data_IF_391534955408
#
_entry.id   IF_391534955408
#
_cell.length_a   1.000
_cell.length_b   1.000
_cell.length_c   1.000
_cell.angle_alpha   90.00
_cell.angle_beta   90.00
_cell.angle_gamma   90.00
#
_symmetry.space_group_name_H-M   'P 1'
#
loop_
_entity.id
_entity.type
_entity.pdbx_description
1 polymer ?
#
# COMPACT_ATOMS: atom_id res chain seq x y z
N UNK A 1 14.18 26.81 4.84
CA UNK A 1 13.69 25.72 4.73
C UNK A 1 12.80 25.62 5.42
N UNK A 2 11.63 26.01 5.05
CA UNK A 2 9.97 25.66 4.95
C UNK A 2 9.73 24.15 5.67
N UNK A 3 9.58 23.72 7.16
CA UNK A 3 9.32 22.64 7.23
C UNK A 3 7.79 22.20 7.04
N UNK A 4 7.86 21.99 5.19
CA UNK A 4 6.34 20.74 5.22
C UNK A 4 6.02 20.40 6.33
N UNK A 5 4.92 20.74 7.08
CA UNK A 5 4.83 19.43 8.38
C UNK A 5 4.03 18.64 7.36
N UNK A 6 4.43 17.80 6.83
CA UNK A 6 3.93 16.30 6.70
C UNK A 6 3.17 15.61 7.58
N UNK A 7 1.51 16.28 7.19
CA UNK A 7 0.45 15.18 8.19
C UNK A 7 1.28 13.98 8.40
N UNK A 8 1.15 13.40 9.70
CA UNK A 8 1.54 12.00 10.07
C UNK A 8 0.78 11.19 8.98
N UNK A 9 1.33 10.21 8.49
CA UNK A 9 0.49 8.99 7.82
C UNK A 9 -0.30 8.44 8.78
N UNK A 10 -2.29 8.37 8.08
CA UNK A 10 -2.66 7.96 8.81
C UNK A 10 -2.86 6.45 8.69
N UNK A 11 -3.92 5.34 9.34
CA UNK A 11 -4.05 4.32 8.86
C UNK A 11 -4.21 3.68 7.61
N UNK A 12 -5.33 4.64 7.11
CA UNK A 12 -5.97 4.68 5.61
C UNK A 12 -4.66 4.71 4.41
N UNK A 13 -3.95 6.15 4.37
CA UNK A 13 -2.99 6.20 3.34
C UNK A 13 -2.07 5.38 3.43
N UNK A 14 -1.28 4.63 4.92
CA UNK A 14 -0.47 3.79 5.09
C UNK A 14 -0.85 2.30 4.08
N UNK A 15 -2.05 1.63 4.50
CA UNK A 15 -2.80 0.93 3.43
C UNK A 15 -2.52 0.61 2.07
N UNK A 16 -3.30 1.61 2.33
CA UNK A 16 -3.42 2.22 0.19
C UNK A 16 -1.88 2.74 -0.37
N UNK A 17 -0.66 3.32 0.87
CA UNK A 17 0.16 3.15 -0.08
C UNK A 17 0.85 1.53 0.01
N UNK A 18 0.66 0.51 0.24
CA UNK A 18 1.03 -0.68 -0.11
C UNK A 18 0.59 -1.62 -0.99
N UNK A 19 -0.63 -1.34 -0.96
CA UNK A 19 -1.72 -1.57 -2.44
C UNK A 19 -1.05 -1.18 -3.60
N UNK A 20 -0.83 0.05 -3.62
CA UNK A 20 -0.18 1.08 -4.75
C UNK A 20 1.44 -0.12 -5.23
N UNK A 21 2.01 -0.10 -3.91
CA UNK A 21 3.32 -0.77 -4.16
C UNK A 21 3.24 -2.35 -4.81
N UNK A 22 1.99 -2.99 -4.45
CA UNK A 22 1.52 -4.67 -5.20
C UNK A 22 0.81 -4.18 -6.12
N UNK A 23 0.63 -3.17 -6.55
CA UNK A 23 -0.20 -3.02 -7.62
C UNK A 23 0.40 -2.70 -8.94
N UNK A 24 1.36 -1.79 -8.82
CA UNK A 24 2.33 -0.93 -9.91
C UNK A 24 3.52 -2.01 -10.44
N UNK A 25 2.72 -2.53 -11.10
CA UNK A 25 3.87 -3.65 -11.83
C UNK A 25 4.08 -2.60 -12.92
N UNK A 26 5.40 -2.71 -13.44
CA UNK A 26 5.48 -2.17 -14.83
C UNK A 26 5.40 -0.38 -14.86
N UNK A 27 5.35 0.17 -13.80
CA UNK A 27 5.68 1.66 -13.34
C UNK A 27 3.99 2.05 -14.40
N UNK A 28 2.95 1.08 -13.91
CA UNK A 28 1.19 1.70 -14.34
C UNK A 28 0.72 1.05 -13.43
N UNK A 29 -0.53 1.91 -13.44
CA UNK A 29 -1.44 1.49 -12.57
C UNK A 29 -2.68 1.34 -13.79
N UNK A 30 -3.29 0.66 -13.90
CA UNK A 30 -4.51 0.90 -14.97
C UNK A 30 -5.78 1.08 -14.31
N UNK A 31 -7.07 1.70 -14.82
CA UNK A 31 -8.42 1.67 -14.08
C UNK A 31 -8.96 0.58 -13.40
N UNK A 32 -8.25 -0.46 -13.64
CA UNK A 32 -9.24 -1.85 -12.87
C UNK A 32 -8.51 -2.00 -11.65
N UNK A 33 -7.34 -1.75 -11.70
CA UNK A 33 -6.43 -2.26 -10.55
C UNK A 33 -6.99 -1.43 -9.54
N UNK A 34 -7.18 0.35 -9.64
CA UNK A 34 -7.97 1.08 -9.06
C UNK A 34 -8.99 0.80 -8.66
N UNK A 35 -9.99 0.46 -9.40
CA UNK A 35 -11.19 -0.39 -8.93
C UNK A 35 -11.37 -1.42 -7.67
N UNK A 36 -10.57 -2.27 -8.45
CA UNK A 36 -10.46 -3.26 -7.24
C UNK A 36 -9.79 -2.75 -6.20
N UNK A 37 -8.78 -1.94 -5.80
CA UNK A 37 -8.48 -1.37 -4.86
C UNK A 37 -9.33 -0.86 -4.11
N UNK A 38 -10.32 0.56 -4.93
CA UNK A 38 -11.32 1.04 -4.12
C UNK A 38 -12.45 0.11 -3.63
N UNK A 39 -12.72 -1.26 -4.27
CA UNK A 39 -13.33 -2.00 -3.35
C UNK A 39 -13.16 -2.94 -2.19
N UNK A 40 -11.85 -3.34 -1.97
CA UNK A 40 -11.33 -3.91 -1.29
C UNK A 40 -11.20 -2.74 -0.48
N UNK A 41 -10.82 -1.68 -0.01
CA UNK A 41 -10.71 -1.12 0.79
C UNK A 41 -12.22 -0.24 1.72
N UNK A 42 -12.96 0.05 0.97
CA UNK A 42 -14.05 0.05 0.74
C UNK A 42 -14.66 -1.25 1.94
N UNK A 43 -14.83 -2.43 1.19
CA UNK A 43 -14.94 -3.46 1.72
C UNK A 43 -14.20 -4.01 3.53
N UNK A 44 -13.42 -3.91 3.59
CA UNK A 44 -12.26 -3.83 4.82
C UNK A 44 -12.68 -2.96 5.66
N UNK A 45 -13.57 -1.53 5.48
CA UNK A 45 -13.81 -0.99 6.36
C UNK A 45 -12.57 0.22 6.31
N UNK A 46 -11.71 0.14 5.61
CA UNK A 46 -10.37 1.02 5.82
C UNK A 46 -10.88 2.74 5.32
N UNK A 47 -11.32 3.04 4.80
CA UNK A 47 -11.67 3.98 3.97
C UNK A 47 -13.07 4.05 3.23
N UNK A 48 -14.08 5.52 3.57
CA UNK A 48 -14.87 5.61 3.18
C UNK A 48 -15.00 5.95 1.55
N UNK A 49 -16.09 5.40 0.47
CA UNK A 49 -16.06 5.22 -1.14
C UNK A 49 -15.85 7.01 -1.38
N UNK A 50 -16.61 7.76 -0.64
CA UNK A 50 -16.57 8.97 -0.77
C UNK A 50 -15.02 9.92 -0.76
N UNK A 51 -14.08 9.63 0.51
CA UNK A 51 -13.21 9.87 0.45
C UNK A 51 -11.50 9.07 -0.26
N UNK A 52 -11.91 8.13 -0.74
CA UNK A 52 -11.10 7.54 -1.68
C UNK A 52 -10.57 8.02 -2.47
N UNK A 53 -11.11 8.92 -3.81
CA UNK A 53 -9.76 9.86 -4.79
C UNK A 53 -9.46 10.77 -4.23
N UNK A 54 -9.84 11.57 -2.95
CA UNK A 54 -8.54 12.41 -2.44
C UNK A 54 -7.09 11.57 -1.61
N UNK A 55 -7.60 10.61 -0.89
CA UNK A 55 -6.46 9.73 -0.33
C UNK A 55 -6.05 8.86 -1.29
N UNK A 56 -6.32 8.77 -2.44
CA UNK A 56 -5.75 7.79 -3.61
C UNK A 56 -4.70 9.17 -4.46
N UNK A 57 -5.05 10.03 -5.04
CA UNK A 57 -4.27 11.18 -5.51
C UNK A 57 -3.39 11.82 -4.16
N UNK A 58 -3.58 11.63 -3.23
CA UNK A 58 -2.83 11.90 -1.92
C UNK A 58 -1.68 10.96 -2.43
N UNK A 59 -1.80 9.93 -1.70
CA UNK A 59 -0.93 8.43 -1.36
C UNK A 59 -0.37 8.22 -3.22
N UNK A 60 -1.06 8.37 -3.81
CA UNK A 60 -0.30 8.56 -5.59
C UNK A 60 0.84 9.51 -5.87
N UNK A 61 0.57 10.49 -5.62
CA UNK A 61 1.55 11.75 -5.35
C UNK A 61 2.62 11.37 -4.62
N UNK A 62 2.45 11.04 -3.45
CA UNK A 62 3.91 10.57 -2.50
C UNK A 62 4.41 9.34 -3.29
N UNK A 63 3.89 8.74 -3.62
CA UNK A 63 3.92 7.42 -4.06
C UNK A 63 5.18 7.31 -5.14
N UNK A 64 4.76 8.18 -6.20
CA UNK A 64 5.84 8.69 -7.49
C UNK A 64 6.67 9.27 -7.52
N UNK A 65 6.67 9.76 -6.21
CA UNK A 65 7.80 10.51 -5.45
C UNK A 65 9.62 9.52 -5.04
N UNK A 66 8.62 8.23 -4.65
CA UNK A 66 9.64 7.61 -4.31
C UNK A 66 10.40 6.22 -4.94
N UNK A 67 11.53 6.38 -5.09
CA UNK A 67 12.09 5.05 -5.41
C UNK A 67 11.96 3.95 -4.48
N UNK A 68 12.66 2.83 -5.34
CA UNK A 68 12.64 1.33 -4.66
C UNK A 68 13.41 1.37 -3.06
N UNK A 69 14.45 2.16 -2.90
CA UNK A 69 14.75 2.23 -1.47
C UNK A 69 13.83 2.83 -0.37
N UNK A 70 12.99 4.39 -0.91
CA UNK A 70 12.71 5.03 -0.58
C UNK A 70 11.50 4.68 -0.03
N UNK A 71 11.04 3.65 -0.50
CA UNK A 71 9.40 3.39 -0.71
C UNK A 71 9.45 2.30 1.28
N UNK A 72 10.84 1.20 0.78
CA UNK A 72 10.72 0.80 1.75
C UNK A 72 11.09 1.54 2.80
N UNK A 73 11.90 2.51 3.25
CA UNK A 73 12.59 3.60 4.28
C UNK A 73 10.76 3.59 4.86
N UNK A 74 9.99 4.42 4.14
CA UNK A 74 8.68 5.08 4.24
C UNK A 74 7.61 3.69 4.67
N UNK A 75 7.91 3.10 4.23
CA UNK A 75 6.76 1.88 5.21
C UNK A 75 7.28 1.65 6.28
N UNK A 76 8.56 1.60 6.70
CA UNK A 76 9.16 0.98 7.99
C UNK A 76 8.45 2.06 8.78
N UNK A 77 9.11 3.38 8.66
CA UNK A 77 8.86 4.37 9.35
C UNK A 77 7.32 4.82 9.06
N UNK A 78 6.27 4.38 8.98
CA UNK A 78 4.86 4.79 8.99
C UNK A 78 4.27 3.50 9.89
N UNK A 79 4.84 1.76 9.80
CA UNK A 79 4.42 0.69 10.41
C UNK A 79 4.68 1.11 11.38
N UNK A 80 5.97 2.02 11.88
CA UNK A 80 6.20 1.89 12.94
C UNK A 80 6.07 3.15 14.11
N UNK A 81 5.89 4.46 13.20
CA UNK A 81 4.45 5.25 13.87
C UNK A 81 3.20 5.13 13.99
N UNK A 82 2.48 4.08 13.15
CA UNK A 82 1.74 3.66 13.54
C UNK A 82 1.27 2.61 14.65
N UNK A 83 2.22 2.22 15.40
CA UNK A 83 2.39 1.47 16.31
C UNK A 83 1.49 0.02 15.95
N UNK A 84 1.63 -0.41 14.52
CA UNK A 84 0.95 -1.55 13.82
C UNK A 84 1.47 -2.99 14.78
N UNK A 85 0.72 -3.60 15.45
CA UNK A 85 1.18 -4.36 16.20
C UNK A 85 1.67 -5.55 14.84
N UNK A 86 2.28 -7.52 15.31
CA UNK A 86 2.29 -8.16 14.58
C UNK A 86 0.86 -9.20 13.83
N UNK A 87 -0.21 -8.74 14.72
CA UNK A 87 -1.70 -9.28 14.41
C UNK A 87 -1.66 -8.33 13.18
N UNK A 88 -1.58 -7.16 13.59
CA UNK A 88 -1.97 -6.25 12.59
C UNK A 88 -1.16 -6.36 10.94
N UNK A 89 0.09 -6.34 11.23
CA UNK A 89 1.20 -6.41 9.92
C UNK A 89 0.76 -7.74 9.31
N UNK A 90 0.20 -9.01 10.07
CA UNK A 90 -0.01 -10.47 9.35
C UNK A 90 -1.81 -9.92 8.80
N UNK A 91 -2.25 -9.33 9.22
CA UNK A 91 -3.76 -8.92 8.58
C UNK A 91 -3.27 -8.35 7.00
N UNK A 92 -2.32 -7.20 7.11
CA UNK A 92 -2.08 -6.49 6.17
C UNK A 92 -1.69 -7.44 4.89
N UNK A 93 -0.76 -7.88 5.49
CA UNK A 93 0.36 -9.22 4.49
C UNK A 93 -0.94 -10.26 4.06
N UNK A 94 -2.22 -10.36 4.29
CA UNK A 94 -2.79 -11.24 4.12
C UNK A 94 -3.69 -10.96 2.75
N UNK A 95 -4.28 -9.53 2.67
CA UNK A 95 -4.85 -8.33 2.20
C UNK A 95 -3.95 -8.16 0.91
N UNK A 96 -2.88 -7.74 1.24
CA UNK A 96 -1.99 -7.34 0.02
C UNK A 96 -1.97 -9.02 -0.45
N UNK A 97 -1.71 -10.11 -0.15
CA UNK A 97 -1.75 -11.15 -0.88
C UNK A 97 -2.60 -11.56 -1.60
N UNK A 98 -4.37 -11.75 -1.11
CA UNK A 98 -5.04 -11.13 -2.32
C UNK A 98 -5.78 -10.43 -3.10
N UNK A 99 -4.69 -9.13 -3.17
CA UNK A 99 -4.65 -8.71 -4.10
C UNK A 99 -3.83 -8.62 -5.33
N UNK A 100 -2.75 -8.96 -4.94
CA UNK A 100 -1.72 -9.69 -5.85
C UNK A 100 -2.57 -10.95 -6.31
N UNK A 101 -2.59 -11.47 -5.75
CA UNK A 101 -3.69 -12.87 -6.67
C UNK A 101 -5.23 -12.98 -6.79
N UNK A 102 -5.18 -11.37 -7.07
CA UNK A 102 -6.97 -11.33 -7.51
C UNK A 102 -7.11 -11.04 -8.99
N UNK A 103 -5.76 -11.61 -9.99
CA UNK A 103 -6.26 -11.99 -11.39
C UNK A 103 -5.83 -13.86 -11.47
N UNK A 104 -5.32 -14.26 -10.00
CA UNK A 104 -5.46 -16.12 -10.21
C UNK A 104 -4.62 -16.67 -11.19
N UNK A 105 -3.35 -15.59 -11.65
CA UNK A 105 -2.40 -16.05 -12.23
C UNK A 105 -0.70 -16.30 -10.90
N UNK A 106 0.11 -16.55 -10.38
CA UNK A 106 0.52 -17.18 -9.33
C UNK A 106 1.69 -17.14 -10.65
N UNK A 107 2.59 -15.54 -10.64
CA UNK A 107 3.83 -16.00 -11.68
C UNK A 107 4.63 -15.10 -11.18
N UNK A 108 5.96 -15.75 -11.14
CA UNK A 108 6.95 -15.64 -10.46
C UNK A 108 7.29 -14.15 -9.97
N UNK A 109 6.73 -13.16 -10.59
CA UNK A 109 6.85 -11.58 -10.05
C UNK A 109 5.97 -11.63 -9.31
N UNK A 110 5.11 -12.13 -9.11
CA UNK A 110 4.15 -11.71 -7.31
C UNK A 110 4.90 -12.70 -6.31
N UNK A 111 5.18 -13.62 -6.63
CA UNK A 111 6.16 -14.34 -5.82
C UNK A 111 7.14 -13.35 -5.27
N UNK A 112 7.88 -12.66 -5.76
CA UNK A 112 8.82 -11.66 -5.55
C UNK A 112 8.19 -10.95 -4.85
N UNK A 113 7.52 -10.00 -5.11
CA UNK A 113 6.35 -9.03 -4.11
C UNK A 113 6.28 -9.28 -2.71
N UNK A 114 5.32 -10.66 -2.91
CA UNK A 114 5.15 -11.38 -1.83
C UNK A 114 6.52 -11.49 -0.57
N UNK A 115 7.83 -11.80 -1.18
CA UNK A 115 8.85 -11.52 -0.19
C UNK A 115 9.10 -10.63 0.25
N UNK A 116 9.38 -9.27 -0.87
CA UNK A 116 9.54 -7.98 -0.95
C UNK A 116 8.78 -7.52 0.64
N UNK A 117 7.30 -7.41 0.48
CA UNK A 117 6.32 -7.65 1.80
C UNK A 117 6.94 -8.02 2.77
N UNK A 118 7.42 -9.40 3.14
CA UNK A 118 7.55 -10.08 4.22
C UNK A 118 8.19 -8.93 5.22
N UNK A 119 9.91 -8.82 4.22
CA UNK A 119 10.72 -7.66 4.77
C UNK A 119 10.64 -6.94 4.79
N UNK A 120 9.55 -6.61 4.10
CA UNK A 120 9.12 -5.07 4.53
C UNK A 120 8.68 -4.55 5.75
N UNK A 121 7.76 -5.45 5.90
CA UNK A 121 6.49 -5.48 7.11
C UNK A 121 7.44 -6.25 8.32
N UNK A 122 8.43 -6.75 8.47
CA UNK A 122 9.34 -7.50 9.43
C UNK A 122 8.76 -8.72 10.32
N UNK A 123 8.00 -9.56 8.96
CA UNK A 123 7.28 -10.76 9.31
C UNK A 123 8.14 -12.13 8.67
#
# INVERSE_FOLDING_TARGET
MDHISQEPYTYEKFVLYLYLCAAYSDYQINTDEKDIIREKMATLGIIKPESFDKCWNSVLHDFKQHNDFETMEHIQKCSTQLEIDEIGKMKIFKDLKDIIWADGKEEDTERINMFRFKKILGI
#
